data_IF_572630853235
#
_entry.id   IF_572630853235
#
_cell.length_a   1.000
_cell.length_b   1.000
_cell.length_c   1.000
_cell.angle_alpha   90.00
_cell.angle_beta   90.00
_cell.angle_gamma   90.00
#
_symmetry.space_group_name_H-M   'P 1'
#
loop_
_entity.id
_entity.type
_entity.pdbx_description
1 polymer ?
#
# COMPACT_ATOMS: atom_id res chain seq x y z
N UNK A 1 37.72 -9.58 -3.34
CA UNK A 1 36.58 -10.37 -2.79
C UNK A 1 36.28 -9.18 -1.97
N UNK A 2 34.70 -9.29 -1.99
CA UNK A 2 34.34 -8.50 -0.89
C UNK A 2 34.64 -8.42 0.90
N UNK A 3 34.97 -8.01 1.86
CA UNK A 3 35.33 -8.19 3.04
C UNK A 3 33.93 -8.59 3.50
N UNK A 4 33.06 -7.73 3.08
CA UNK A 4 31.22 -7.71 3.56
C UNK A 4 30.54 -8.95 3.25
N UNK A 5 29.41 -9.19 3.86
CA UNK A 5 28.62 -10.17 2.92
C UNK A 5 28.02 -9.08 2.47
N UNK A 6 27.50 -9.92 0.95
CA UNK A 6 27.22 -9.66 -0.63
C UNK A 6 25.25 -10.03 0.02
N UNK A 7 24.75 -9.76 0.04
CA UNK A 7 23.16 -10.19 -0.22
C UNK A 7 23.20 -9.74 -1.97
N UNK A 8 22.96 -11.14 -2.01
CA UNK A 8 22.52 -11.35 -3.68
C UNK A 8 20.89 -10.74 -3.90
N UNK A 9 20.98 -10.06 -4.77
CA UNK A 9 19.71 -9.83 -5.20
C UNK A 9 19.76 -8.52 -5.71
N UNK A 10 18.36 -8.13 -5.83
CA UNK A 10 17.41 -7.61 -6.69
C UNK A 10 17.22 -6.35 -5.22
N UNK A 11 17.56 -5.11 -5.86
CA UNK A 11 17.15 -3.66 -4.99
C UNK A 11 15.69 -4.14 -4.46
N UNK A 12 15.72 -3.64 -2.97
CA UNK A 12 14.36 -3.58 -2.48
C UNK A 12 13.36 -2.82 -3.07
N UNK A 13 12.29 -2.59 -3.21
CA UNK A 13 11.06 -1.63 -3.48
C UNK A 13 10.23 -1.56 -2.89
N UNK A 14 10.30 0.69 -2.76
CA UNK A 14 9.58 0.80 -2.09
C UNK A 14 8.26 1.46 -2.92
N UNK A 15 6.94 1.64 -2.25
CA UNK A 15 6.27 2.19 -3.24
C UNK A 15 5.31 2.90 -2.35
N UNK A 16 4.73 4.63 -2.16
CA UNK A 16 4.73 5.13 -1.59
C UNK A 16 2.90 6.31 -2.33
N UNK A 17 2.12 6.52 -1.42
CA UNK A 17 1.45 7.22 -1.90
C UNK A 17 0.72 8.09 -0.47
N UNK A 18 0.22 8.90 -0.73
CA UNK A 18 -0.49 9.88 0.35
C UNK A 18 -2.00 10.25 -0.15
N UNK A 19 -2.86 9.83 0.86
CA UNK A 19 -4.06 10.20 0.01
C UNK A 19 -4.64 11.25 0.77
N UNK A 20 -5.16 12.61 0.34
CA UNK A 20 -5.39 13.69 0.95
C UNK A 20 -6.93 14.04 0.80
N UNK A 21 -7.50 15.04 1.51
CA UNK A 21 -8.79 15.44 0.86
C UNK A 21 -9.35 15.55 -1.21
N UNK A 22 -8.20 16.45 -1.60
CA UNK A 22 -8.31 16.22 -3.04
C UNK A 22 -8.20 15.44 -3.57
N UNK A 23 -7.62 14.07 -3.17
CA UNK A 23 -7.50 12.78 -3.86
C UNK A 23 -8.85 11.76 -4.02
N UNK A 24 -9.98 12.43 -2.94
CA UNK A 24 -11.50 12.28 -3.17
C UNK A 24 -11.73 10.65 -2.69
N UNK A 25 -12.49 9.88 -3.30
CA UNK A 25 -12.98 8.86 -2.95
C UNK A 25 -12.76 7.58 -4.76
N UNK A 26 -11.87 8.32 -5.37
CA UNK A 26 -11.84 7.48 -6.65
C UNK A 26 -10.48 6.29 -6.33
N UNK A 27 -10.52 5.20 -7.25
CA UNK A 27 -9.28 4.33 -7.25
C UNK A 27 -8.30 5.47 -7.68
N UNK A 28 -7.20 5.33 -7.20
CA UNK A 28 -5.49 6.12 -7.46
C UNK A 28 -4.63 4.78 -7.64
N UNK A 29 -3.49 4.83 -8.29
CA UNK A 29 -2.35 3.92 -8.26
C UNK A 29 -1.73 4.00 -7.28
N UNK A 30 -1.52 2.60 -6.46
CA UNK A 30 -0.45 2.74 -5.79
C UNK A 30 0.73 2.49 -6.12
N UNK A 31 1.29 1.16 -6.69
CA UNK A 31 2.06 0.60 -7.31
C UNK A 31 1.85 0.30 -8.47
N UNK A 32 2.74 0.29 -9.07
CA UNK A 32 2.34 -0.71 -10.64
C UNK A 32 3.72 -1.39 -10.66
N UNK A 33 3.50 -2.70 -11.05
CA UNK A 33 4.87 -3.77 -11.17
C UNK A 33 5.45 -3.24 -12.65
N UNK A 34 6.71 -3.67 -12.56
CA UNK A 34 7.38 -3.12 -14.14
C UNK A 34 6.63 -4.46 -15.27
N UNK A 35 6.39 -4.20 -16.28
CA UNK A 35 5.77 -4.73 -17.30
C UNK A 35 6.87 -5.50 -17.93
N UNK A 36 8.25 -5.26 -17.91
CA UNK A 36 9.21 -6.18 -18.27
C UNK A 36 10.11 -7.06 -17.07
N UNK A 37 9.45 -7.40 -16.21
CA UNK A 37 10.20 -7.52 -14.87
C UNK A 37 8.97 -9.33 -14.93
N UNK A 38 9.33 -9.69 -13.66
CA UNK A 38 8.95 -11.19 -13.47
C UNK A 38 8.01 -11.12 -12.32
N UNK A 39 7.32 -9.81 -11.99
CA UNK A 39 6.34 -9.15 -10.69
C UNK A 39 7.37 -8.48 -9.62
N UNK A 40 6.52 -8.52 -8.86
CA UNK A 40 7.16 -8.11 -7.37
C UNK A 40 6.49 -8.51 -6.77
N UNK A 41 7.29 -9.29 -5.31
CA UNK A 41 6.68 -9.32 -3.83
C UNK A 41 6.26 -8.12 -2.92
N UNK A 42 5.20 -8.20 -2.86
CA UNK A 42 4.80 -6.86 -1.29
C UNK A 42 5.07 -8.08 0.09
N UNK A 43 6.06 -7.60 0.70
CA UNK A 43 6.04 -8.34 1.74
C UNK A 43 5.31 -7.55 3.14
N UNK A 44 5.32 -5.92 2.76
CA UNK A 44 4.89 -5.07 4.28
C UNK A 44 3.68 -4.01 3.52
N UNK A 45 2.79 -4.23 4.45
CA UNK A 45 2.03 -2.64 3.22
C UNK A 45 1.28 -2.24 4.58
N UNK A 46 1.25 -0.71 4.81
CA UNK A 46 1.06 -0.29 5.74
C UNK A 46 0.79 1.60 5.77
N UNK A 47 -0.41 1.36 6.31
CA UNK A 47 -0.82 3.37 6.65
C UNK A 47 -0.97 3.97 7.74
N UNK A 48 -0.08 5.03 7.98
CA UNK A 48 -0.72 5.92 9.08
C UNK A 48 -1.37 7.08 8.50
N UNK A 49 -2.10 7.67 9.89
CA UNK A 49 -3.12 8.67 9.22
C UNK A 49 -3.19 9.89 10.49
N UNK A 50 -2.53 10.78 9.85
CA UNK A 50 -3.64 12.10 10.40
C UNK A 50 -4.75 12.21 10.83
N UNK A 51 -5.89 11.70 10.08
CA UNK A 51 -7.36 11.78 10.09
C UNK A 51 -7.54 11.80 11.61
N UNK A 52 -8.68 12.75 12.00
CA UNK A 52 -9.22 12.58 13.06
C UNK A 52 -10.73 11.21 13.22
N UNK A 53 -10.68 11.40 12.27
CA UNK A 53 -11.71 10.06 12.03
C UNK A 53 -11.28 8.26 11.55
N UNK A 54 -11.94 7.79 11.69
CA UNK A 54 -11.45 6.01 11.18
C UNK A 54 -11.98 6.48 9.53
N UNK A 55 -11.18 6.40 8.82
CA UNK A 55 -11.44 5.87 6.97
C UNK A 55 -10.75 4.50 6.43
N UNK A 56 -11.91 3.91 6.10
CA UNK A 56 -12.20 3.13 5.40
C UNK A 56 -11.41 2.77 4.27
N UNK A 57 -10.29 2.34 3.92
CA UNK A 57 -9.88 2.10 2.48
C UNK A 57 -10.07 0.87 1.92
N UNK A 58 -10.29 0.86 0.70
CA UNK A 58 -10.51 -0.36 0.02
C UNK A 58 -9.77 -0.74 -1.50
N UNK A 59 -9.08 -1.79 -1.47
CA UNK A 59 -8.18 -2.17 -2.37
C UNK A 59 -8.46 -2.64 -3.50
N UNK A 60 -7.87 -2.58 -4.95
CA UNK A 60 -8.12 -3.03 -5.79
C UNK A 60 -6.90 -4.04 -6.80
N UNK A 61 -6.69 -4.88 -7.34
CA UNK A 61 -5.78 -5.56 -7.87
C UNK A 61 -6.27 -4.90 -9.63
N UNK A 62 -5.41 -4.19 -10.40
CA UNK A 62 -5.72 -4.22 -11.56
C UNK A 62 -5.04 -4.73 -12.73
N UNK A 63 -5.45 -5.60 -13.56
CA UNK A 63 -4.99 -6.62 -14.07
C UNK A 63 -6.19 -6.79 -15.39
N UNK A 64 -4.97 -6.00 -16.95
CA UNK A 64 -5.21 -6.27 -18.39
C UNK A 64 -6.20 -4.89 -18.30
N UNK A 65 -6.29 -4.26 -17.27
CA UNK A 65 -7.07 -2.51 -17.18
C UNK A 65 -8.77 -3.06 -16.66
N UNK A 66 -8.51 -4.12 -15.71
CA UNK A 66 -10.01 -4.52 -15.49
C UNK A 66 -9.62 -3.94 -13.44
N UNK A 67 -10.24 -3.39 -12.71
CA UNK A 67 -9.57 -3.59 -11.35
C UNK A 67 -11.08 -4.38 -10.29
N UNK A 68 -10.02 -5.17 -9.72
CA UNK A 68 -10.65 -6.50 -9.06
C UNK A 68 -10.37 -5.86 -7.42
N UNK A 69 -11.53 -5.58 -6.62
CA UNK A 69 -11.54 -5.70 -5.56
C UNK A 69 -10.96 -6.63 -4.80
N UNK A 70 -9.95 -6.59 -3.32
CA UNK A 70 -9.79 -7.49 -2.75
C UNK A 70 -9.85 -7.54 -1.55
N UNK A 71 -10.15 -6.38 -1.09
CA UNK A 71 -10.46 -6.26 0.77
C UNK A 71 -10.67 -4.88 1.15
N UNK A 72 -10.90 -4.56 1.72
CA UNK A 72 -11.11 -3.27 2.90
C UNK A 72 -10.14 -3.27 4.27
N UNK A 73 -10.17 -2.39 4.76
CA UNK A 73 -9.41 -2.23 6.00
C UNK A 73 -9.83 -0.69 6.77
N UNK A 74 -9.98 -0.65 7.39
CA UNK A 74 -10.32 0.76 8.26
C UNK A 74 -8.81 1.35 9.19
N UNK A 75 -8.39 2.41 8.64
CA UNK A 75 -7.71 3.15 9.41
C UNK A 75 -8.10 3.78 10.33
N UNK A 76 -7.54 3.71 11.68
CA UNK A 76 -8.32 4.45 12.99
C UNK A 76 -7.64 5.72 12.77
N UNK A 77 -8.58 6.47 13.11
CA UNK A 77 -7.83 8.07 13.29
C UNK A 77 -7.06 8.41 14.68
N UNK A 78 -5.71 9.18 13.71
CA UNK A 78 -4.34 9.20 14.23
C UNK A 78 -3.19 8.11 13.92
N UNK A 79 -3.54 7.19 13.41
CA UNK A 79 -2.52 5.51 13.20
C UNK A 79 -1.25 5.91 12.92
N UNK A 80 -0.57 5.71 13.85
CA UNK A 80 0.84 6.10 13.72
C UNK A 80 1.58 7.45 13.71
N UNK A 81 0.60 8.48 13.94
CA UNK A 81 0.82 9.62 14.10
C UNK A 81 0.32 10.58 15.71
N UNK A 82 -0.01 10.11 16.84
CA UNK A 82 -0.40 10.51 17.87
C UNK A 82 0.09 9.82 18.86
N UNK A 83 1.12 8.82 18.81
CA UNK A 83 1.84 8.58 20.18
C UNK A 83 1.17 7.35 20.32
N UNK A 84 -0.09 7.38 20.33
CA UNK A 84 -0.94 6.18 21.03
C UNK A 84 -1.15 4.97 19.68
N UNK A 85 -2.02 5.46 18.83
CA UNK A 85 -2.26 4.51 17.38
C UNK A 85 -1.21 3.97 17.12
N UNK A 86 -0.69 2.81 16.75
CA UNK A 86 -0.31 2.35 15.69
C UNK A 86 -0.32 2.31 14.67
N UNK A 87 0.31 2.60 13.33
CA UNK A 87 0.35 1.92 12.01
C UNK A 87 -0.43 1.04 11.69
N UNK A 88 -1.09 1.10 10.70
CA UNK A 88 -2.18 0.19 10.39
C UNK A 88 -1.16 -1.10 9.38
N UNK A 89 -1.47 -2.22 9.82
CA UNK A 89 -0.72 -3.38 8.97
C UNK A 89 -1.66 -3.98 7.77
N UNK A 90 -1.41 -3.33 6.81
CA UNK A 90 -2.51 -3.61 5.74
C UNK A 90 -2.87 -4.88 5.41
N UNK A 91 -1.47 -5.68 5.15
CA UNK A 91 -1.83 -7.16 4.90
C UNK A 91 -2.50 -7.74 5.64
N UNK A 92 -2.38 -8.05 6.27
CA UNK A 92 -3.18 -8.91 7.88
C UNK A 92 -4.93 -8.35 7.39
N UNK A 93 -5.34 -7.12 7.14
CA UNK A 93 -6.62 -7.04 7.18
C UNK A 93 -7.15 -7.47 6.11
N UNK A 94 -6.49 -7.11 5.18
CA UNK A 94 -6.84 -8.27 3.38
C UNK A 94 -6.93 -9.45 3.39
N UNK A 95 -6.32 -9.90 4.66
CA UNK A 95 -6.26 -11.64 5.12
C UNK A 95 -4.88 -11.99 3.78
N UNK A 96 -3.94 -11.71 3.27
CA UNK A 96 -3.49 -11.53 2.56
C UNK A 96 -1.70 -12.87 2.79
N UNK A 97 -2.05 -12.97 4.08
CA UNK A 97 -0.95 -13.15 4.99
C UNK A 97 0.12 -12.36 4.75
N UNK A 98 1.30 -13.38 4.93
CA UNK A 98 2.58 -12.03 5.20
C UNK A 98 3.12 -11.73 3.72
N UNK A 99 2.33 -12.02 2.68
CA UNK A 99 3.23 -11.26 1.55
C UNK A 99 1.71 -11.49 0.27
N UNK A 100 2.18 -10.35 -0.95
CA UNK A 100 0.90 -10.31 -1.55
C UNK A 100 2.27 -10.56 -2.79
N UNK A 101 1.39 -10.73 -3.60
CA UNK A 101 2.53 -10.79 -5.70
C UNK A 101 1.74 -10.34 -6.40
N UNK A 102 2.02 -9.13 -7.21
CA UNK A 102 1.82 -8.43 -8.76
C UNK A 102 2.76 -9.07 -9.83
N UNK A 103 1.86 -9.38 -10.82
CA UNK A 103 2.31 -10.22 -11.65
C UNK A 103 2.91 -8.96 -12.64
N UNK A 104 3.78 -8.88 -13.36
CA UNK A 104 4.49 -7.69 -14.45
C UNK A 104 3.29 -7.20 -15.37
N UNK A 105 3.01 -5.44 -14.94
CA UNK A 105 2.22 -4.85 -15.53
C UNK A 105 0.80 -4.60 -14.42
N UNK A 106 0.73 -5.40 -13.29
CA UNK A 106 -0.04 -5.07 -12.54
C UNK A 106 -0.40 -4.15 -11.97
N UNK A 107 -1.01 -3.49 -11.57
CA UNK A 107 -1.24 -2.39 -10.70
C UNK A 107 -1.85 -2.71 -9.17
N UNK A 108 -1.57 -2.32 -7.96
CA UNK A 108 -2.18 -2.40 -6.93
C UNK A 108 -2.82 -0.30 -7.02
N UNK A 109 -4.07 -0.72 -6.62
CA UNK A 109 -4.92 0.60 -6.60
C UNK A 109 -5.61 0.80 -5.12
N UNK A 110 -5.92 1.86 -4.87
CA UNK A 110 -6.59 1.99 -3.48
C UNK A 110 -7.65 3.43 -3.64
N UNK A 111 -8.42 3.46 -2.66
CA UNK A 111 -9.48 4.17 -2.55
C UNK A 111 -9.91 4.38 -0.87
N UNK A 112 -9.99 5.77 -0.72
CA UNK A 112 -10.78 6.06 0.57
C UNK A 112 -12.19 5.89 0.23
N UNK A 113 -13.13 5.30 1.13
CA UNK A 113 -14.58 5.58 1.18
C UNK A 113 -14.82 6.69 1.17
N UNK A 114 -14.61 6.88 2.13
CA UNK A 114 -14.70 8.78 2.75
C UNK A 114 -13.65 9.78 2.40
N UNK A 115 -13.47 10.43 2.00
CA UNK A 115 -12.41 11.58 1.71
C UNK A 115 -12.40 11.84 2.92
N UNK A 116 -10.21 11.68 2.82
CA UNK A 116 -9.80 12.45 3.83
C UNK A 116 -10.12 13.81 4.47
N UNK A 117 -10.30 14.10 5.64
CA UNK A 117 -10.58 15.28 6.22
C UNK A 117 -9.56 16.63 5.67
N UNK A 118 -10.05 17.48 5.31
CA UNK A 118 -9.11 18.80 4.77
C UNK A 118 -8.28 18.62 5.39
N UNK A 119 -6.69 19.23 4.55
CA UNK A 119 -5.33 19.67 5.50
C UNK A 119 -5.09 18.38 6.22
N UNK A 120 -5.68 16.88 6.08
CA UNK A 120 -4.83 16.01 7.23
C UNK A 120 -4.60 14.80 6.08
N UNK A 121 -3.97 13.99 6.06
CA UNK A 121 -3.70 12.69 5.41
C UNK A 121 -3.71 11.27 5.75
N UNK A 122 -3.61 10.64 4.62
CA UNK A 122 -3.25 9.24 4.91
C UNK A 122 -2.24 8.91 4.33
N UNK A 123 -0.71 8.30 4.35
CA UNK A 123 -0.09 7.70 4.16
C UNK A 123 0.29 6.34 4.04
N UNK A 124 0.23 6.19 2.97
CA UNK A 124 0.84 4.64 2.54
C UNK A 124 1.81 4.39 2.29
N UNK A 125 2.52 2.95 2.85
CA UNK A 125 3.68 2.71 2.59
C UNK A 125 3.70 0.92 2.34
N UNK A 126 4.73 0.28 0.75
CA UNK A 126 4.80 -0.92 0.55
C UNK A 126 5.88 -1.20 0.62
N UNK A 127 6.91 -2.14 0.97
CA UNK A 127 7.77 -2.58 1.08
C UNK A 127 7.71 -3.91 0.41
N UNK A 128 8.65 -4.65 -0.27
CA UNK A 128 8.93 -5.73 -0.94
C UNK A 128 10.55 -5.43 -1.82
N UNK A 129 10.16 -6.82 -3.06
CA UNK A 129 11.20 -7.43 -3.69
C UNK A 129 10.18 -7.54 -4.96
N UNK A 130 11.74 -7.36 -5.69
CA UNK A 130 11.36 -7.99 -7.79
C UNK A 130 11.46 -9.07 -7.60
N UNK A 131 10.80 -10.30 -8.46
CA UNK A 131 10.95 -11.72 -8.44
C UNK A 131 11.54 -11.69 -9.29
#
# INVERSE_FOLDING_TARGET
>A
MSSHPSFPGTPAITGALSLANATGTSLVDFYTASPGGNGVMCGRLRAASSDTNAVTLQFARSIGGTDYIIGESQVPAGSGTNGTAVWKDLLADLNLGNAMTLSPGEKLRVRAKTAVTATLKIDLIMEGAPL
#
